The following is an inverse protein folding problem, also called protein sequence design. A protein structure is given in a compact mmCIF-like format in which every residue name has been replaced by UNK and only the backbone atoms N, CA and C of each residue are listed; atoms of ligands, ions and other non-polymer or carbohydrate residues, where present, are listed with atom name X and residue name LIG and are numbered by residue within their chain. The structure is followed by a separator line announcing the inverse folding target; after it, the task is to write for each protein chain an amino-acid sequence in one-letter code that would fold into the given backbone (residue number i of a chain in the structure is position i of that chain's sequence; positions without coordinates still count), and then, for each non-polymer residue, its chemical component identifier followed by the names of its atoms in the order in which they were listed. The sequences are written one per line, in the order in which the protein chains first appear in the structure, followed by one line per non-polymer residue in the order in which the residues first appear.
data_IF_853824666001
#
_entry.id   IF_853824666001
#
_cell.length_a   1.000
_cell.length_b   1.000
_cell.length_c   1.000
_cell.angle_alpha   90.00
_cell.angle_beta   90.00
_cell.angle_gamma   90.00
#
_symmetry.space_group_name_H-M   'P 1'
#
loop_
_entity.id
_entity.type
_entity.pdbx_description
1 polymer ?
#
# COMPACT_ATOMS: atom_id res chain seq x y z
N UNK A 1 3.87 23.45 -7.16
CA UNK A 1 2.99 22.41 -7.33
C UNK A 1 3.32 21.83 -5.57
N UNK A 2 2.03 21.21 -5.23
CA UNK A 2 1.93 20.59 -4.00
C UNK A 2 2.87 19.00 -3.75
N UNK A 3 3.70 18.66 -2.78
CA UNK A 3 4.58 17.65 -2.80
C UNK A 3 3.60 16.92 -1.69
N UNK A 4 2.81 17.47 -0.81
CA UNK A 4 1.88 16.11 0.47
C UNK A 4 0.41 17.03 0.38
N UNK A 5 -0.26 15.74 0.92
CA UNK A 5 -1.28 15.77 1.03
C UNK A 5 -1.74 15.56 2.81
N UNK A 6 -2.61 16.80 3.79
CA UNK A 6 -3.39 16.31 4.54
C UNK A 6 -4.27 15.78 4.85
N UNK A 7 -4.70 15.06 5.25
CA UNK A 7 -5.90 14.52 5.51
C UNK A 7 -6.60 14.30 6.74
N UNK A 8 -7.06 15.57 6.93
CA UNK A 8 -7.97 15.59 8.35
C UNK A 8 -9.84 15.39 8.70
N UNK A 9 -10.07 14.85 9.59
CA UNK A 9 -9.34 13.58 10.07
C UNK A 9 -9.46 12.73 9.18
N UNK A 10 -8.34 11.27 9.30
CA UNK A 10 -8.68 10.03 8.96
C UNK A 10 -9.92 9.31 9.13
N UNK A 11 -10.52 9.53 10.37
CA UNK A 11 -11.74 8.77 10.31
C UNK A 11 -12.90 9.79 9.70
N UNK A 12 -12.82 10.71 8.98
CA UNK A 12 -13.65 11.48 8.00
C UNK A 12 -14.01 10.83 7.04
N UNK A 13 -12.48 10.65 6.62
CA UNK A 13 -12.17 10.24 5.21
C UNK A 13 -12.70 9.01 5.07
N UNK A 14 -12.95 7.91 6.20
CA UNK A 14 -13.26 6.43 6.20
C UNK A 14 -15.12 6.78 6.20
N UNK A 15 -15.45 7.58 6.60
CA UNK A 15 -16.78 7.89 6.95
C UNK A 15 -17.21 8.37 4.95
N UNK A 16 -16.80 9.36 4.59
CA UNK A 16 -17.09 9.25 3.42
C UNK A 16 -16.54 8.70 2.42
N UNK A 17 -15.71 7.68 2.78
CA UNK A 17 -15.88 6.34 1.68
C UNK A 17 -16.82 5.15 1.53
N UNK A 18 -17.53 5.19 2.66
CA UNK A 18 -18.85 4.55 3.40
C UNK A 18 -19.76 5.60 2.89
N UNK A 19 -20.18 6.55 2.96
CA UNK A 19 -21.10 7.23 1.80
C UNK A 19 -20.89 7.04 0.33
N UNK A 20 -19.99 6.94 0.10
CA UNK A 20 -19.49 6.61 -1.15
C UNK A 20 -19.83 5.18 -2.23
N UNK A 21 -19.73 4.64 -0.64
CA UNK A 21 -20.01 3.14 -1.90
C UNK A 21 -22.04 3.18 -1.23
N UNK A 22 -22.26 3.49 -0.37
CA UNK A 22 -23.88 3.91 0.02
C UNK A 22 -24.44 4.10 -1.47
N UNK A 23 -23.72 5.20 -1.78
CA UNK A 23 -24.52 5.89 -3.29
C UNK A 23 -24.41 5.75 -4.53
N UNK A 24 -23.22 4.69 -4.15
CA UNK A 24 -23.07 3.97 -5.51
C UNK A 24 -24.12 3.11 -5.74
N UNK A 25 -24.02 1.89 -4.48
CA UNK A 25 -25.27 0.88 -4.06
C UNK A 25 -26.49 1.15 -4.54
N UNK A 26 -26.61 2.11 -4.07
CA UNK A 26 -28.33 3.09 -4.52
C UNK A 26 -28.76 2.20 -2.86
N UNK A 27 -28.10 2.38 -1.45
CA UNK A 27 -28.80 1.88 -0.64
C UNK A 27 -28.56 2.96 0.92
N UNK A 28 -29.85 2.99 2.18
CA UNK A 28 -29.10 4.19 2.97
C UNK A 28 -28.06 3.97 3.61
N UNK A 29 -27.72 2.42 4.18
CA UNK A 29 -26.64 2.49 4.96
C UNK A 29 -25.65 1.19 4.61
N UNK A 30 -24.39 0.78 4.78
CA UNK A 30 -23.48 -0.37 4.80
C UNK A 30 -23.98 -1.51 4.96
N UNK A 31 -24.73 -1.41 5.56
CA UNK A 31 -25.63 -3.05 6.41
C UNK A 31 -26.72 -3.14 5.26
N UNK A 32 -27.33 -2.32 4.06
CA UNK A 32 -27.87 -2.60 3.47
C UNK A 32 -27.61 -3.32 1.93
N UNK A 33 -26.17 -3.36 1.93
CA UNK A 33 -25.75 -4.09 0.68
C UNK A 33 -25.96 -5.21 0.93
N UNK A 34 -26.67 -6.07 -0.39
CA UNK A 34 -27.15 -7.42 -0.01
C UNK A 34 -25.28 -8.55 0.12
N UNK A 35 -25.77 -9.42 0.85
CA UNK A 35 -24.65 -10.40 1.60
C UNK A 35 -23.47 -10.07 2.05
N UNK A 36 -23.67 -8.87 2.85
CA UNK A 36 -22.97 -8.59 3.90
C UNK A 36 -21.37 -7.92 3.31
N UNK A 37 -21.82 -8.00 1.95
CA UNK A 37 -20.47 -7.56 0.75
C UNK A 37 -20.01 -5.86 0.97
N UNK A 38 -21.01 -4.71 1.66
CA UNK A 38 -20.48 -3.64 1.67
C UNK A 38 -18.96 -3.21 2.43
N UNK A 39 -18.45 -4.00 3.04
CA UNK A 39 -17.88 -3.64 4.57
C UNK A 39 -16.55 -3.78 3.55
N UNK A 40 -16.64 -4.94 2.82
CA UNK A 40 -15.49 -5.45 1.70
C UNK A 40 -15.38 -4.25 0.66
N UNK A 41 -16.31 -3.75 0.19
CA UNK A 41 -16.25 -2.58 -0.89
C UNK A 41 -15.88 -1.64 -0.67
N UNK A 42 -16.12 -1.21 0.71
CA UNK A 42 -15.46 0.18 1.76
C UNK A 42 -13.94 -0.35 1.74
N UNK A 43 -13.86 -1.31 2.44
CA UNK A 43 -12.26 -1.56 2.19
C UNK A 43 -11.35 -1.59 1.18
N UNK A 44 -11.94 -2.20 0.14
CA UNK A 44 -11.03 -2.44 -1.23
C UNK A 44 -11.01 -1.19 -1.43
N UNK A 45 -12.59 0.13 -1.84
CA UNK A 45 -12.08 1.31 -2.42
C UNK A 45 -11.10 2.31 -1.51
N UNK A 46 -11.25 2.15 -0.18
CA UNK A 46 -10.45 2.83 0.97
C UNK A 46 -8.98 3.07 0.56
N UNK A 47 -8.64 1.25 0.17
CA UNK A 47 -7.11 0.68 -0.04
C UNK A 47 -6.94 1.47 -1.10
N UNK A 48 -7.29 1.07 -2.66
CA UNK A 48 -6.71 1.38 -3.89
C UNK A 48 -6.99 2.90 -3.63
N UNK A 49 -7.96 3.39 -3.39
CA UNK A 49 -7.51 5.20 -3.18
C UNK A 49 -6.45 5.31 -2.91
N UNK A 50 -5.81 5.55 -1.75
CA UNK A 50 -4.67 5.82 -1.08
C UNK A 50 -3.43 5.00 -1.51
N UNK A 51 -3.74 3.76 -2.39
CA UNK A 51 -2.37 3.35 -3.04
C UNK A 51 -2.16 4.26 -4.45
N UNK A 52 -3.41 4.43 -5.01
CA UNK A 52 -3.06 5.56 -5.97
C UNK A 52 -2.73 6.89 -5.66
N UNK A 53 -3.17 7.20 -4.48
CA UNK A 53 -2.30 8.72 -4.41
C UNK A 53 -0.74 8.25 -3.88
N UNK A 54 -0.22 7.24 -3.35
CA UNK A 54 0.55 6.84 -3.08
C UNK A 54 2.22 6.75 -4.01
N UNK A 55 1.35 5.95 -5.08
CA UNK A 55 2.50 5.78 -6.41
C UNK A 55 2.15 7.26 -7.03
N UNK A 56 1.47 8.38 -6.76
CA UNK A 56 1.62 9.37 -7.37
C UNK A 56 3.15 10.32 -6.93
N UNK A 57 3.32 9.94 -6.16
CA UNK A 57 4.50 10.38 -5.60
C UNK A 57 4.26 11.43 -4.21
N UNK A 58 3.27 11.70 -3.65
CA UNK A 58 2.33 12.13 -2.63
C UNK A 58 2.85 11.94 -1.78
N UNK A 59 3.73 13.04 -0.35
CA UNK A 59 4.31 12.55 0.77
C UNK A 59 2.15 12.80 1.18
N UNK A 60 1.79 11.69 2.20
CA UNK A 60 0.56 11.50 2.84
C UNK A 60 0.49 11.95 4.43
N UNK A 61 -0.07 12.71 5.08
CA UNK A 61 -0.11 12.96 6.60
C UNK A 61 -1.70 12.73 6.84
N UNK A 62 -1.82 11.62 7.64
CA UNK A 62 -3.16 11.32 8.17
C UNK A 62 -3.32 11.74 9.71
N UNK A 63 -4.26 12.89 10.27
CA UNK A 63 -4.56 13.45 11.42
C UNK A 63 -5.18 12.68 11.62
N UNK A 64 -5.37 12.06 13.18
CA UNK A 64 -6.42 11.13 13.59
C UNK A 64 -6.85 11.60 15.27
N UNK A 65 -8.03 11.58 16.12
CA UNK A 65 -7.99 11.57 16.90
C UNK A 65 -7.96 10.28 17.71
N UNK A 66 -7.37 10.83 19.21
CA UNK A 66 -6.66 9.68 20.02
C UNK A 66 -8.02 9.13 20.84
N UNK A 67 -7.35 8.11 21.05
CA UNK A 67 -8.79 7.14 22.75
C UNK A 67 -8.38 6.24 22.66
N UNK A 68 -8.54 6.06 24.40
CA UNK A 68 -7.99 4.88 24.99
C UNK A 68 -8.73 3.79 24.79
N UNK A 69 -7.57 2.65 24.40
CA UNK A 69 -8.64 0.99 23.97
C UNK A 69 -7.96 0.11 24.86
N UNK A 70 -8.49 -0.73 25.77
CA UNK A 70 -7.53 -1.54 26.46
C UNK A 70 -6.84 -2.22 25.42
N UNK A 71 -5.32 -2.66 25.96
CA UNK A 71 -4.17 -3.28 25.69
C UNK A 71 -4.76 -5.17 26.33
N UNK A 72 -3.82 -5.96 25.59
CA UNK A 72 -4.09 -6.97 26.40
C UNK A 72 -2.98 -7.64 27.91
N UNK A 73 -2.30 -6.62 28.16
CA UNK A 73 -1.33 -6.31 29.25
C UNK A 73 -2.21 -5.85 30.59
N UNK A 74 -1.47 -6.55 31.29
CA UNK A 74 -2.22 -6.72 32.67
C UNK A 74 -1.24 -5.90 33.62
N UNK A 75 -1.96 -4.78 34.67
CA UNK A 75 -0.88 -4.50 35.70
C UNK A 75 -0.65 -5.43 36.85
N UNK A 76 -0.16 -5.44 38.10
CA UNK A 76 0.10 -6.08 39.21
C UNK A 76 -0.73 -6.64 40.09
N UNK A 77 -1.85 -5.82 40.10
CA UNK A 77 -3.04 -6.36 40.27
C UNK A 77 -4.05 -6.58 39.07
N UNK A 78 -3.49 -7.36 38.16
CA UNK A 78 -4.35 -7.81 36.94
C UNK A 78 -5.42 -7.27 36.26
N UNK A 79 -5.54 -5.98 36.47
CA UNK A 79 -6.70 -5.04 35.65
C UNK A 79 -5.47 -4.88 34.07
N UNK A 80 -6.60 -4.65 33.30
CA UNK A 80 -6.33 -4.35 32.05
C UNK A 80 -5.23 -3.31 31.83
N UNK A 81 -4.26 -2.80 31.27
CA UNK A 81 -3.82 -1.43 31.10
C UNK A 81 -4.09 -1.02 29.45
N UNK A 82 -4.67 0.70 29.82
CA UNK A 82 -5.44 0.90 28.70
C UNK A 82 -4.31 1.70 28.26
N UNK A 83 -3.89 1.87 26.54
CA UNK A 83 -3.27 2.49 25.84
C UNK A 83 -4.13 3.68 25.04
N UNK A 84 -3.60 4.26 25.00
CA UNK A 84 -4.10 5.88 23.44
C UNK A 84 -3.54 5.23 22.31
N UNK A 85 -4.49 5.06 21.68
CA UNK A 85 -4.69 4.96 19.98
C UNK A 85 -5.30 5.15 19.14
N UNK A 86 -4.90 5.48 17.89
CA UNK A 86 -5.87 6.33 16.82
C UNK A 86 -7.84 5.86 17.14
N UNK A 87 -8.14 6.79 16.83
CA UNK A 87 -9.52 6.75 16.98
C UNK A 87 -9.84 6.59 15.48
N UNK A 88 -9.84 5.46 14.84
CA UNK A 88 -9.91 4.80 13.91
C UNK A 88 -10.60 3.29 13.88
N UNK A 89 -11.68 3.14 12.91
CA UNK A 89 -12.48 1.81 12.53
C UNK A 89 -10.79 0.83 12.37
N UNK A 90 -10.89 -0.36 12.45
CA UNK A 90 -10.23 -1.63 12.31
C UNK A 90 -9.82 -1.28 10.75
N UNK A 91 -10.42 -1.34 10.22
CA UNK A 91 -10.21 -1.75 8.82
C UNK A 91 -9.42 -0.63 7.90
N UNK A 92 -10.08 0.80 8.81
CA UNK A 92 -8.96 1.72 8.23
C UNK A 92 -7.93 1.95 8.88
N UNK A 93 -7.26 1.70 10.28
CA UNK A 93 -6.73 1.79 10.88
C UNK A 93 -5.64 0.30 10.27
N UNK A 94 -6.23 -0.65 9.47
CA UNK A 94 -5.23 -1.82 9.32
C UNK A 94 -4.64 -0.88 7.78
N UNK A 95 -5.07 -0.64 7.22
CA UNK A 95 -4.94 -0.01 5.82
C UNK A 95 -4.08 1.39 5.94
N UNK A 96 -4.19 2.45 6.60
CA UNK A 96 -3.62 3.34 6.67
C UNK A 96 -1.59 3.09 7.67
N UNK A 97 -2.02 2.00 8.79
CA UNK A 97 -0.56 1.37 8.78
C UNK A 97 0.03 0.19 8.05
N UNK A 98 -0.68 -0.06 7.13
CA UNK A 98 0.32 -0.74 5.51
C UNK A 98 0.58 0.82 4.73
N UNK A 99 0.35 1.44 4.55
CA UNK A 99 0.75 2.82 3.79
C UNK A 99 1.87 3.50 4.89
N UNK A 100 1.20 3.87 6.16
CA UNK A 100 2.57 4.95 6.52
C UNK A 100 3.68 4.55 7.19
N UNK A 101 4.85 5.36 7.07
CA UNK A 101 6.24 5.23 7.88
C UNK A 101 6.28 5.43 9.12
N UNK A 102 5.55 5.93 9.42
CA UNK A 102 5.40 6.28 10.95
C UNK A 102 4.38 6.97 11.27
N UNK A 103 3.75 6.10 12.80
CA UNK A 103 2.85 6.71 13.50
C UNK A 103 3.29 7.25 14.36
N UNK A 104 2.65 8.73 14.82
CA UNK A 104 3.16 9.03 16.02
C UNK A 104 2.00 9.86 16.90
N UNK A 105 2.29 9.48 18.33
CA UNK A 105 1.46 9.81 19.26
C UNK A 105 1.75 11.03 19.53
N UNK A 106 1.22 12.43 19.38
CA UNK A 106 1.60 13.33 19.81
C UNK A 106 0.96 14.26 21.42
N UNK A 107 1.68 14.46 22.29
CA UNK A 107 1.56 14.99 23.53
C UNK A 107 2.09 16.18 23.83
N UNK A 108 1.05 17.08 24.66
CA UNK A 108 1.36 18.30 24.92
C UNK A 108 2.55 17.92 26.56
N UNK A 109 2.99 18.40 26.65
CA UNK A 109 3.71 18.11 28.19
C UNK A 109 4.48 19.70 28.48
N UNK A 110 3.34 20.07 30.12
CA UNK A 110 3.71 21.46 31.14
C UNK A 110 5.29 20.80 31.55
N UNK A 111 5.88 21.97 31.39
CA UNK A 111 7.50 22.00 32.32
C UNK A 111 6.99 22.92 33.71
N UNK A 112 8.23 22.64 34.75
CA UNK A 112 7.93 23.43 36.24
C UNK A 112 7.79 25.05 36.14
N UNK A 113 8.24 25.44 34.80
CA UNK A 113 8.02 26.80 34.59
C UNK A 113 6.53 27.36 34.26
N UNK A 114 5.86 26.22 34.20
CA UNK A 114 4.33 26.79 33.31
C UNK A 114 4.13 26.66 32.07
N UNK A 115 5.50 26.75 31.12
CA UNK A 115 5.87 26.47 29.45
C UNK A 115 5.14 25.37 28.89
N UNK A 116 4.85 24.90 28.13
CA UNK A 116 4.19 23.70 27.55
C UNK A 116 5.17 23.30 26.53
N UNK A 117 5.58 22.25 26.23
CA UNK A 117 5.67 21.65 24.93
C UNK A 117 5.02 20.77 24.47
N UNK A 118 5.38 20.44 22.88
CA UNK A 118 4.80 19.21 22.22
C UNK A 118 6.08 18.05 21.78
N UNK A 119 5.43 17.00 22.30
CA UNK A 119 6.63 15.47 21.60
C UNK A 119 5.75 14.51 20.85
N UNK A 120 6.74 14.09 19.60
CA UNK A 120 6.00 13.39 19.02
C UNK A 120 6.60 12.10 19.78
N UNK A 121 5.64 10.93 19.95
CA UNK A 121 6.37 9.60 20.16
C UNK A 121 5.92 8.70 19.15
N UNK A 122 7.03 7.80 18.75
CA UNK A 122 8.02 6.94 17.16
C UNK A 122 7.65 5.62 17.77
N UNK A 123 7.52 5.50 19.06
CA UNK A 123 7.56 4.05 19.19
C UNK A 123 6.48 3.88 20.62
N UNK A 124 6.21 2.63 20.69
CA UNK A 124 4.95 2.12 21.54
C UNK A 124 5.63 2.03 22.89
N UNK A 125 5.16 2.63 23.70
CA UNK A 125 4.95 1.69 25.65
C UNK A 125 3.77 1.46 25.67
N UNK A 126 3.76 1.20 26.97
CA UNK A 126 2.64 0.02 27.51
C UNK A 126 0.94 0.79 27.64
N UNK A 127 1.60 2.47 27.42
CA UNK A 127 0.57 3.18 27.38
C UNK A 127 0.29 4.31 26.38
N UNK A 128 0.90 3.69 25.32
CA UNK A 128 1.07 4.86 23.99
C UNK A 128 1.13 3.80 22.79
N UNK A 129 0.42 4.33 21.84
CA UNK A 129 0.44 3.09 20.29
C UNK A 129 1.13 3.96 19.37
N UNK A 130 2.69 3.66 19.06
CA UNK A 130 3.11 4.37 18.21
C UNK A 130 4.23 3.67 17.12
N UNK A 131 4.66 3.80 16.36
CA UNK A 131 5.56 2.69 15.69
C UNK A 131 6.41 3.77 14.23
N UNK A 132 7.43 3.07 13.53
CA UNK A 132 8.09 3.48 12.87
C UNK A 132 8.58 2.11 12.29
N UNK A 133 8.98 2.48 10.83
CA UNK A 133 9.19 1.26 10.37
C UNK A 133 11.31 1.53 9.85
N UNK A 134 11.56 3.20 10.51
CA UNK A 134 12.68 3.15 10.47
C UNK A 134 13.43 3.08 12.25
N UNK A 135 14.45 1.78 12.02
CA UNK A 135 14.67 1.25 13.30
C UNK A 135 15.23 2.05 14.16
N UNK A 136 16.08 2.89 13.32
CA UNK A 136 17.12 3.92 14.81
C UNK A 136 16.03 5.35 14.95
N UNK A 137 14.87 5.57 14.68
CA UNK A 137 14.39 6.72 14.60
C UNK A 137 14.03 6.83 16.14
N UNK A 138 14.88 8.36 17.06
CA UNK A 138 14.48 8.46 17.91
C UNK A 138 12.51 8.36 18.75
N UNK A 139 12.76 7.23 19.86
CA UNK A 139 11.23 7.37 20.71
C UNK A 139 10.48 8.06 20.53
N UNK A 140 11.05 9.08 20.77
CA UNK A 140 10.57 10.97 21.47
C UNK A 140 10.78 11.98 20.80
N UNK A 141 10.42 12.76 20.17
CA UNK A 141 11.24 14.00 19.10
C UNK A 141 10.82 15.23 19.31
N UNK A 142 11.20 16.13 19.73
CA UNK A 142 10.92 17.30 19.91
C UNK A 142 9.47 17.71 18.89
N UNK A 143 7.88 17.97 18.96
CA UNK A 143 7.67 18.16 17.55
C UNK A 143 8.00 19.70 16.66
N UNK A 144 7.98 18.81 16.02
CA UNK A 144 8.42 20.21 14.50
C UNK A 144 9.16 19.70 13.44
N UNK A 145 8.95 20.34 12.14
CA UNK A 145 9.24 19.77 10.92
C UNK A 145 10.58 19.49 10.75
N UNK A 146 11.22 20.32 11.31
CA UNK A 146 12.42 20.74 11.14
C UNK A 146 13.59 19.00 11.97
N UNK A 147 13.03 18.91 13.24
CA UNK A 147 13.38 18.25 14.40
C UNK A 147 12.66 16.78 14.08
N UNK A 148 11.41 16.83 13.31
CA UNK A 148 11.71 15.40 12.56
C UNK A 148 12.19 15.16 11.32
N UNK A 149 12.23 15.70 10.55
CA UNK A 149 13.44 15.70 9.23
C UNK A 149 14.80 15.14 9.66
N UNK A 150 15.41 15.89 10.70
CA UNK A 150 16.80 15.54 11.27
C UNK A 150 16.58 14.61 12.07
N UNK A 151 15.25 13.67 12.85
CA UNK A 151 15.71 12.61 13.38
C UNK A 151 15.66 11.28 12.68
N UNK A 152 14.78 11.61 11.28
CA UNK A 152 14.72 10.61 10.29
C UNK A 152 15.97 10.68 9.79
N UNK A 153 16.68 11.79 9.40
CA UNK A 153 17.95 11.30 8.30
C UNK A 153 18.88 10.73 9.39
N UNK A 154 19.34 10.80 10.76
CA UNK A 154 20.14 10.14 11.99
C UNK A 154 19.77 9.12 11.78
N UNK A 155 18.36 8.34 11.96
CA UNK A 155 18.05 7.23 11.86
C UNK A 155 18.50 6.34 10.71
N UNK A 156 18.50 7.19 9.46
CA UNK A 156 18.78 6.80 7.92
C UNK A 156 20.27 6.25 7.85
N UNK A 157 20.81 7.64 8.28
CA UNK A 157 22.85 7.49 8.80
C UNK A 157 22.92 5.88 9.36
N UNK A 158 22.32 6.06 10.89
CA UNK A 158 22.57 4.97 11.32
C UNK A 158 22.29 3.89 11.00
N UNK A 159 21.22 3.36 10.07
CA UNK A 159 21.24 2.36 9.47
C UNK A 159 22.27 1.84 8.69
N UNK A 160 22.63 3.38 7.25
CA UNK A 160 23.55 2.99 6.26
C UNK A 160 24.92 2.55 7.43
N UNK A 161 25.48 3.02 8.69
CA UNK A 161 26.86 3.09 9.38
C UNK A 161 26.95 1.30 10.25
N UNK A 162 25.81 1.31 10.32
CA UNK A 162 25.35 -0.33 11.34
C UNK A 162 24.97 -1.17 10.46
N UNK A 163 24.03 -1.69 9.95
CA UNK A 163 23.42 -2.23 8.95
C UNK A 163 23.82 -2.54 7.37
N UNK A 164 24.84 -1.48 7.20
CA UNK A 164 24.88 -1.48 5.80
C UNK A 164 23.93 -0.98 4.52
N UNK A 165 22.85 -0.29 5.16
CA UNK A 165 21.48 0.18 4.53
C UNK A 165 22.32 0.71 3.25
N UNK A 166 21.37 0.40 1.93
CA UNK A 166 21.86 1.20 0.61
C UNK A 166 20.37 2.11 0.93
N UNK A 167 20.91 3.80 0.46
CA UNK A 167 19.79 4.41 0.37
C UNK A 167 19.77 4.68 -1.05
N UNK A 168 18.62 4.62 -1.91
CA UNK A 168 18.65 4.83 -2.92
C UNK A 168 18.27 6.31 -2.62
N UNK A 169 18.05 7.57 -3.85
CA UNK A 169 17.33 8.65 -4.00
C UNK A 169 16.48 8.02 -4.93
N UNK A 170 15.03 8.53 -4.12
CA UNK A 170 13.57 7.99 -5.21
C UNK A 170 13.28 9.41 -5.66
N UNK A 171 14.08 9.96 -5.55
CA UNK A 171 13.62 11.69 -6.54
C UNK A 171 14.11 11.03 -8.24
N UNK A 172 14.01 10.06 -8.31
CA UNK A 172 14.00 9.35 -9.61
C UNK A 172 12.60 8.68 -9.32
N UNK A 173 11.43 8.59 -9.14
CA UNK A 173 10.43 8.08 -9.76
C UNK A 173 10.54 7.70 -11.02
N UNK A 174 11.71 6.37 -11.41
CA UNK A 174 11.14 6.03 -12.75
C UNK A 174 9.54 6.09 -13.02
N UNK A 175 9.23 6.62 -13.64
CA UNK A 175 7.95 6.45 -14.10
C UNK A 175 8.06 5.65 -15.14
N UNK A 176 7.68 4.03 -14.78
CA UNK A 176 7.59 3.24 -15.39
C UNK A 176 6.58 3.77 -16.71
N UNK A 177 6.72 4.37 -17.44
CA UNK A 177 5.88 4.86 -18.28
C UNK A 177 5.34 3.14 -19.15
N UNK A 178 3.76 3.75 -18.62
CA UNK A 178 3.27 1.63 -18.98
C UNK A 178 3.70 1.99 -20.62
N UNK A 179 3.74 0.81 -21.35
CA UNK A 179 4.84 1.00 -22.36
C UNK A 179 3.31 1.17 -23.19
N UNK A 180 3.15 1.47 -24.13
CA UNK A 180 1.97 1.70 -25.14
C UNK A 180 1.56 0.48 -25.47
N UNK A 181 0.51 0.23 -24.88
CA UNK A 181 -0.66 -1.16 -25.43
C UNK A 181 -0.11 -2.18 -26.82
N UNK A 182 -0.33 -1.01 -27.89
CA UNK A 182 0.39 -1.46 -29.05
C UNK A 182 2.00 -2.44 -29.52
N UNK A 183 3.12 -1.87 -28.76
CA UNK A 183 4.40 -2.33 -28.49
C UNK A 183 4.41 -3.49 -27.54
N UNK A 184 3.31 -3.85 -26.69
CA UNK A 184 3.16 -4.96 -25.80
C UNK A 184 2.51 -6.31 -26.83
N UNK A 185 1.82 -5.65 -27.72
CA UNK A 185 1.04 -6.48 -28.29
C UNK A 185 2.00 -6.80 -29.69
N UNK A 186 2.96 -5.92 -30.40
CA UNK A 186 3.75 -6.44 -31.01
C UNK A 186 4.86 -7.35 -30.53
N UNK A 187 5.21 -7.42 -29.03
CA UNK A 187 6.21 -8.26 -28.90
C UNK A 187 5.64 -9.61 -28.55
N UNK A 188 4.07 -9.52 -27.85
CA UNK A 188 3.56 -10.63 -27.67
C UNK A 188 3.44 -10.97 -29.33
N UNK A 189 3.08 -10.77 -30.15
CA UNK A 189 3.38 -11.75 -31.33
C UNK A 189 4.91 -12.08 -31.96
N UNK A 190 5.40 -11.27 -31.38
CA UNK A 190 6.80 -11.97 -31.71
C UNK A 190 7.36 -12.93 -31.10
N UNK A 191 7.32 -12.96 -30.02
CA UNK A 191 7.43 -13.94 -28.95
C UNK A 191 6.34 -15.53 -29.06
N UNK A 192 5.46 -15.22 -29.42
CA UNK A 192 4.52 -16.23 -29.77
C UNK A 192 5.10 -17.00 -31.44
N UNK A 193 5.32 -15.96 -32.44
CA UNK A 193 6.00 -16.93 -33.60
C UNK A 193 7.00 -17.40 -33.63
N UNK A 194 8.38 -16.86 -32.73
CA UNK A 194 9.45 -16.99 -32.20
C UNK A 194 9.46 -18.80 -31.61
N UNK A 195 8.25 -18.43 -30.92
CA UNK A 195 8.25 -20.08 -30.21
C UNK A 195 7.71 -20.78 -31.18
N UNK A 196 6.85 -20.75 -32.10
CA UNK A 196 6.09 -22.02 -32.97
C UNK A 196 7.03 -21.75 -34.00
N UNK A 197 8.06 -21.28 -34.21
CA UNK A 197 9.33 -21.32 -35.71
C UNK A 197 10.21 -22.20 -35.19
N UNK A 198 10.05 -22.69 -33.70
CA UNK A 198 11.22 -23.84 -32.99
C UNK A 198 11.03 -25.03 -33.85
N UNK A 199 9.89 -25.23 -33.92
CA UNK A 199 9.52 -26.62 -34.41
C UNK A 199 9.86 -27.13 -35.65
N UNK A 200 10.41 -28.31 -35.96
CA UNK A 200 10.82 -28.27 -37.19
C UNK A 200 9.93 -30.00 -37.70
N UNK A 201 9.46 -30.50 -36.98
CA UNK A 201 8.73 -31.40 -37.06
C UNK A 201 7.16 -31.12 -36.56
N UNK A 202 5.63 -31.64 -37.18
CA UNK A 202 4.64 -31.81 -36.37
C UNK A 202 3.96 -31.77 -35.65
N UNK A 203 4.78 -33.13 -35.14
CA UNK A 203 4.55 -33.41 -33.58
C UNK A 203 5.29 -32.53 -32.72
N UNK A 204 6.18 -31.82 -32.42
CA UNK A 204 6.82 -30.64 -32.06
C UNK A 204 5.41 -29.44 -32.13
N UNK A 205 5.18 -29.24 -33.40
CA UNK A 205 4.49 -28.23 -33.62
C UNK A 205 3.01 -28.19 -32.77
N UNK A 206 2.36 -29.45 -32.74
CA UNK A 206 0.97 -30.02 -31.48
C UNK A 206 1.70 -29.62 -30.00
N UNK A 207 2.73 -30.18 -29.50
CA UNK A 207 3.25 -29.73 -28.54
C UNK A 207 3.73 -28.66 -27.98
N UNK A 208 3.95 -27.72 -28.92
CA UNK A 208 4.58 -26.08 -29.08
C UNK A 208 2.85 -25.79 -28.59
N UNK A 209 1.88 -25.42 -29.43
CA UNK A 209 0.31 -25.80 -29.13
C UNK A 209 -0.06 -25.93 -28.03
N UNK A 210 0.13 -26.75 -27.47
CA UNK A 210 0.08 -27.42 -25.98
C UNK A 210 0.32 -26.49 -25.23
N UNK A 211 1.79 -27.04 -25.01
CA UNK A 211 2.24 -25.71 -24.26
C UNK A 211 2.05 -24.31 -23.92
N UNK A 212 1.67 -23.45 -25.28
CA UNK A 212 1.26 -22.16 -25.36
C UNK A 212 -0.08 -22.15 -24.62
N UNK A 213 -1.25 -22.94 -25.05
CA UNK A 213 -2.21 -23.21 -24.65
C UNK A 213 -2.57 -23.06 -22.97
N UNK A 214 -1.58 -23.95 -22.62
CA UNK A 214 -1.30 -24.07 -20.58
C UNK A 214 -0.76 -22.51 -19.86
N UNK A 215 0.37 -22.15 -21.14
CA UNK A 215 0.66 -20.71 -20.34
C UNK A 215 -1.00 -19.61 -20.59
N UNK A 216 -1.49 -19.98 -21.52
CA UNK A 216 -2.59 -18.89 -21.84
C UNK A 216 -3.40 -19.52 -20.99
N UNK A 217 -4.06 -20.44 -20.38
CA UNK A 217 -4.84 -20.94 -19.01
C UNK A 217 -4.08 -20.35 -17.83
N UNK A 218 -2.86 -20.27 -17.73
CA UNK A 218 -2.37 -20.10 -16.72
C UNK A 218 -2.63 -17.96 -16.22
N UNK A 219 -2.49 -17.43 -17.39
CA UNK A 219 -1.75 -16.07 -17.49
C UNK A 219 -3.86 -15.39 -17.45
N UNK A 220 -4.78 -16.04 -18.48
CA UNK A 220 -5.56 -15.29 -18.59
C UNK A 220 -7.24 -16.20 -17.75
N UNK A 221 -6.65 -17.41 -17.01
CA UNK A 221 -7.66 -18.15 -16.79
C UNK A 221 -8.52 -18.48 -17.80
N UNK A 222 -8.30 -18.89 -18.89
CA UNK A 222 -9.12 -20.10 -19.75
C UNK A 222 -8.09 -20.13 -21.38
N UNK A 223 -8.20 -21.10 -21.35
CA UNK A 223 -7.48 -21.88 -23.17
C UNK A 223 -7.72 -20.86 -24.25
N UNK A 224 -9.58 -20.73 -24.11
CA UNK A 224 -9.71 -20.15 -25.59
C UNK A 224 -9.52 -18.55 -25.73
N UNK A 225 -8.77 -17.64 -25.10
CA UNK A 225 -8.28 -16.38 -25.12
C UNK A 225 -7.60 -16.43 -26.30
N UNK A 226 -8.14 -15.50 -26.97
CA UNK A 226 -7.14 -15.19 -28.20
C UNK A 226 -6.43 -13.51 -28.13
N UNK A 227 -4.96 -13.85 -27.91
CA UNK A 227 -4.30 -12.69 -27.59
C UNK A 227 -4.79 -11.35 -28.55
N UNK A 228 -5.12 -11.83 -29.87
CA UNK A 228 -5.97 -10.25 -30.79
C UNK A 228 -6.97 -10.07 -29.94
N UNK A 229 -7.59 -10.60 -29.54
CA UNK A 229 -8.88 -9.66 -28.41
C UNK A 229 -8.33 -9.01 -26.85
N UNK A 230 -7.03 -9.37 -26.83
CA UNK A 230 -6.78 -8.49 -25.88
C UNK A 230 -6.79 -7.10 -25.72
N UNK A 231 -7.13 -6.66 -24.48
CA UNK A 231 -7.66 -4.93 -24.35
C UNK A 231 -6.96 -4.15 -23.96
N UNK A 232 -6.62 -2.68 -23.76
CA UNK A 232 -5.40 -2.27 -23.17
C UNK A 232 -5.23 -2.39 -21.83
N UNK A 233 -6.77 -3.10 -21.03
CA UNK A 233 -7.08 -3.04 -19.71
C UNK A 233 -5.91 -4.38 -18.93
N UNK A 234 -5.87 -5.33 -20.05
CA UNK A 234 -5.22 -6.21 -19.68
C UNK A 234 -3.63 -6.60 -20.17
N UNK A 235 -3.18 -5.09 -20.03
CA UNK A 235 -1.38 -4.74 -20.87
C UNK A 235 -0.59 -5.62 -19.89
N UNK A 236 -0.93 -5.81 -18.64
CA UNK A 236 -0.47 -6.13 -17.32
C UNK A 236 -0.44 -7.86 -17.38
N UNK A 237 -1.10 -8.49 -17.99
CA UNK A 237 -1.43 -10.12 -18.12
C UNK A 237 -0.66 -10.38 -19.69
N UNK A 238 -0.63 -9.42 -20.49
CA UNK A 238 0.13 -9.64 -21.74
C UNK A 238 1.68 -9.64 -21.68
N UNK A 239 1.66 -8.80 -20.93
CA UNK A 239 3.56 -8.70 -19.97
C UNK A 239 3.42 -9.40 -19.77
N UNK A 240 2.78 -10.49 -18.63
CA UNK A 240 3.21 -11.69 -18.02
C UNK A 240 3.09 -12.80 -19.00
N UNK A 241 2.46 -12.47 -19.75
CA UNK A 241 2.29 -13.55 -21.24
C UNK A 241 4.19 -14.00 -22.08
N UNK A 242 4.23 -12.74 -22.01
CA UNK A 242 5.69 -12.58 -23.25
C UNK A 242 6.64 -12.83 -21.85
N UNK A 243 7.14 -12.67 -20.76
CA UNK A 243 7.90 -13.15 -20.21
C UNK A 243 7.51 -14.25 -19.44
N UNK A 244 6.23 -15.09 -19.58
CA UNK A 244 6.45 -16.83 -19.47
C UNK A 244 6.81 -17.71 -21.09
N UNK A 245 6.31 -17.09 -22.30
CA UNK A 245 6.65 -17.09 -23.31
C UNK A 245 8.29 -17.34 -23.19
N UNK A 246 8.97 -15.92 -23.06
CA UNK A 246 10.45 -16.03 -22.53
C UNK A 246 11.07 -17.40 -22.54
N UNK A 247 10.82 -17.22 -21.37
CA UNK A 247 11.53 -18.18 -20.19
C UNK A 247 11.31 -19.62 -21.23
N UNK A 248 10.57 -19.68 -22.20
CA UNK A 248 10.51 -20.98 -22.62
C UNK A 248 11.12 -20.89 -23.93
N UNK A 249 11.67 -19.93 -24.64
CA UNK A 249 12.44 -19.82 -25.79
C UNK A 249 13.91 -19.57 -25.34
#
# INVERSE_FOLDING_TARGET
MYDSIVVDTASIAWQLCEQYICQREGVDTIRDVPWGQGWGMVKAEFSESWREITLLGFGILFIAHSKEKPTEMKDEEGNSISAVAPDLPNNAYTIINGIVDIIGYLQVQMNQDGTSERYLYTRSTPTIFAGSRYQYLAPKIKFGYNELVEAIGDAIDMAVERDGAQVTDHTEFVQVKARPFAEIMEEAKMVWGAFLDKATTEEEKEQNLKIMKDVIRRVFGTEEFKLSQAVPSQGDLVELFIDEMKNLI
#
